data_IF_057383788123
#
_entry.id   IF_057383788123
#
_cell.length_a   1.000
_cell.length_b   1.000
_cell.length_c   1.000
_cell.angle_alpha   90.00
_cell.angle_beta   90.00
_cell.angle_gamma   90.00
#
_symmetry.space_group_name_H-M   'P 1'
#
loop_
_entity.id
_entity.type
_entity.pdbx_description
1 polymer ?
#
# COMPACT_ATOMS: atom_id res chain seq x y z
N UNK A 1 -8.94 -22.63 37.31
CA UNK A 1 -8.00 -22.62 35.81
C UNK A 1 -7.22 -20.77 36.55
N UNK A 2 -5.75 -21.13 36.21
CA UNK A 2 -5.20 -20.06 36.49
C UNK A 2 -5.81 -18.72 36.09
N UNK A 3 -5.48 -17.39 36.65
CA UNK A 3 -5.36 -16.30 35.79
C UNK A 3 -4.69 -16.19 34.40
N UNK A 4 -3.32 -16.65 34.83
CA UNK A 4 -3.11 -16.40 32.99
C UNK A 4 -3.58 -17.35 32.28
N UNK A 5 -3.85 -18.67 32.54
CA UNK A 5 -4.67 -19.61 31.46
C UNK A 5 -6.06 -19.08 30.95
N UNK A 6 -6.33 -18.26 31.90
CA UNK A 6 -7.95 -17.22 31.20
C UNK A 6 -7.41 -16.12 30.09
N UNK A 7 -6.44 -15.86 30.39
CA UNK A 7 -5.82 -14.53 29.66
C UNK A 7 -5.21 -15.16 28.38
N UNK A 8 -4.98 -16.38 28.67
CA UNK A 8 -4.08 -16.82 27.48
C UNK A 8 -5.39 -17.63 26.38
N UNK A 9 -5.99 -18.09 26.56
CA UNK A 9 -7.39 -18.48 26.00
C UNK A 9 -7.88 -17.36 25.83
N UNK A 10 -7.76 -16.14 26.38
CA UNK A 10 -9.31 -15.16 25.92
C UNK A 10 -8.17 -14.56 24.26
N UNK A 11 -7.05 -14.41 24.60
CA UNK A 11 -5.85 -14.03 24.16
C UNK A 11 -6.14 -15.27 22.72
N UNK A 12 -5.98 -16.09 22.67
CA UNK A 12 -6.54 -17.14 21.74
C UNK A 12 -7.97 -16.86 21.01
N UNK A 13 -9.01 -16.12 21.54
CA UNK A 13 -9.89 -15.51 21.03
C UNK A 13 -10.00 -14.71 19.67
N UNK A 14 -8.70 -13.63 19.70
CA UNK A 14 -8.15 -12.86 19.06
C UNK A 14 -7.00 -12.84 18.25
N UNK A 15 -6.70 -14.35 18.23
CA UNK A 15 -5.56 -14.91 17.15
C UNK A 15 -5.78 -14.10 15.67
N UNK A 16 -4.28 -13.80 15.82
CA UNK A 16 -4.08 -12.85 14.35
C UNK A 16 -5.05 -12.31 13.28
N UNK A 17 -5.18 -10.98 13.22
CA UNK A 17 -5.79 -10.07 12.64
C UNK A 17 -5.80 -10.34 11.31
N UNK A 18 -5.71 -11.53 10.58
CA UNK A 18 -5.73 -11.98 9.51
C UNK A 18 -6.21 -11.35 7.80
N UNK A 19 -7.20 -11.04 8.50
CA UNK A 19 -7.75 -10.03 7.29
C UNK A 19 -7.68 -9.16 6.93
N UNK A 20 -6.71 -8.14 7.96
CA UNK A 20 -6.38 -6.80 8.05
C UNK A 20 -5.13 -6.83 6.68
N UNK A 21 -4.63 -7.60 7.57
CA UNK A 21 -3.30 -8.20 6.67
C UNK A 21 -3.08 -8.70 5.54
N UNK A 22 -3.92 -9.67 5.41
CA UNK A 22 -4.84 -10.16 3.76
C UNK A 22 -4.81 -8.86 2.78
N UNK A 23 -5.73 -7.78 3.04
CA UNK A 23 -5.86 -6.98 2.77
C UNK A 23 -5.02 -6.10 2.12
N UNK A 24 -3.95 -5.97 2.86
CA UNK A 24 -2.45 -5.00 3.11
C UNK A 24 -1.63 -5.96 1.55
N UNK A 25 -1.84 -7.37 1.97
CA UNK A 25 -1.17 -8.44 1.02
C UNK A 25 -1.55 -7.87 -0.02
N UNK A 26 -2.74 -7.59 -0.16
CA UNK A 26 -3.77 -7.33 -1.64
C UNK A 26 -3.63 -5.59 -2.13
N UNK A 27 -3.60 -4.98 -1.69
CA UNK A 27 -2.79 -4.15 -1.77
C UNK A 27 -1.59 -3.63 -2.56
N UNK A 28 -0.44 -4.44 -2.06
CA UNK A 28 0.62 -4.59 -2.81
C UNK A 28 0.43 -5.60 -3.67
N UNK A 29 0.00 -6.22 -4.34
CA UNK A 29 -0.11 -6.66 -5.70
C UNK A 29 -0.53 -5.77 -6.53
N UNK A 30 -1.41 -5.03 -6.30
CA UNK A 30 -1.88 -4.16 -6.81
C UNK A 30 -1.14 -3.06 -7.16
N UNK A 31 -0.11 -3.06 -6.40
CA UNK A 31 0.95 -1.12 -6.33
C UNK A 31 2.52 -2.11 -7.19
N UNK A 32 2.32 -3.59 -7.07
CA UNK A 32 3.44 -4.45 -7.96
C UNK A 32 2.76 -4.15 -9.61
N UNK A 33 1.55 -4.63 -9.63
CA UNK A 33 0.54 -4.62 -10.93
C UNK A 33 0.76 -3.22 -11.87
N UNK A 34 0.80 -2.32 -10.97
CA UNK A 34 0.96 -0.62 -11.23
C UNK A 34 2.50 -0.38 -11.93
N UNK A 35 3.47 -0.72 -10.89
CA UNK A 35 4.98 -0.86 -11.04
C UNK A 35 5.29 -1.71 -12.17
N UNK A 36 4.66 -2.67 -13.28
CA UNK A 36 5.01 -3.42 -14.02
C UNK A 36 4.44 -2.55 -15.61
N UNK A 37 3.21 -1.95 -14.82
CA UNK A 37 2.65 -1.35 -16.06
C UNK A 37 3.28 0.36 -16.21
N UNK A 38 3.34 0.42 -15.01
CA UNK A 38 3.56 2.54 -14.99
C UNK A 38 5.35 1.91 -15.97
N UNK A 39 6.67 1.38 -15.63
CA UNK A 39 7.83 1.37 -16.27
C UNK A 39 7.15 0.70 -17.89
N UNK A 40 6.75 0.03 -18.37
CA UNK A 40 6.73 -0.69 -19.67
C UNK A 40 7.07 0.63 -20.83
N UNK A 41 6.05 1.65 -20.76
CA UNK A 41 6.36 2.67 -21.90
C UNK A 41 7.86 3.01 -21.78
N UNK A 42 8.10 3.61 -20.46
CA UNK A 42 9.54 4.57 -20.52
C UNK A 42 11.07 3.79 -20.93
N UNK A 43 10.78 2.65 -20.66
CA UNK A 43 12.28 2.45 -21.26
C UNK A 43 12.97 2.37 -22.48
N UNK A 44 11.26 2.09 -23.80
CA UNK A 44 11.68 2.48 -24.66
C UNK A 44 11.82 3.73 -25.49
N UNK A 45 11.59 4.77 -25.10
CA UNK A 45 11.32 5.96 -25.97
C UNK A 45 12.31 6.93 -25.17
N UNK A 46 13.28 6.32 -24.14
CA UNK A 46 14.25 7.63 -23.86
C UNK A 46 15.45 7.06 -23.11
N UNK A 47 16.27 6.19 -23.45
CA UNK A 47 17.22 5.53 -23.73
C UNK A 47 18.35 6.68 -24.60
N UNK A 48 18.77 7.56 -23.28
CA UNK A 48 19.50 8.44 -23.55
C UNK A 48 20.04 9.67 -22.89
N UNK A 49 19.09 9.95 -22.20
CA UNK A 49 18.72 11.39 -21.11
C UNK A 49 19.05 10.84 -20.35
N UNK A 50 20.41 11.13 -19.62
CA UNK A 50 20.75 11.14 -18.05
C UNK A 50 19.67 12.18 -17.01
N UNK A 51 19.11 12.92 -17.45
CA UNK A 51 18.35 13.70 -16.05
C UNK A 51 16.83 12.53 -16.26
N UNK A 52 16.43 11.76 -17.12
CA UNK A 52 15.54 10.99 -17.42
C UNK A 52 15.84 9.74 -16.57
N UNK A 53 16.84 9.26 -16.82
CA UNK A 53 17.00 7.75 -16.03
C UNK A 53 17.22 8.59 -14.41
N UNK A 54 17.87 9.13 -13.87
CA UNK A 54 18.01 9.02 -12.67
C UNK A 54 16.32 9.34 -11.93
N UNK A 55 15.21 10.08 -12.86
CA UNK A 55 14.48 10.01 -11.98
C UNK A 55 13.46 9.21 -12.13
N UNK A 56 13.60 7.89 -13.23
CA UNK A 56 13.15 6.92 -13.42
C UNK A 56 13.75 6.17 -12.34
N UNK A 57 14.78 5.79 -11.90
CA UNK A 57 15.86 4.83 -10.68
C UNK A 57 15.31 5.41 -9.31
N UNK A 58 15.13 7.41 -9.06
CA UNK A 58 14.23 7.59 -8.03
C UNK A 58 13.11 6.86 -7.56
N UNK A 59 12.35 7.20 -8.60
CA UNK A 59 10.82 6.25 -8.91
C UNK A 59 10.84 5.08 -8.42
N UNK A 60 11.73 4.40 -9.30
CA UNK A 60 11.75 2.61 -8.72
C UNK A 60 12.21 2.69 -7.07
N UNK A 61 12.81 3.33 -6.41
CA UNK A 61 13.37 3.23 -5.27
C UNK A 61 12.46 3.46 -4.55
N UNK A 62 11.93 4.28 -5.08
CA UNK A 62 10.31 4.98 -4.18
C UNK A 62 9.47 4.48 -3.99
N UNK A 63 9.00 3.47 -5.06
CA UNK A 63 7.87 2.50 -5.08
C UNK A 63 8.73 1.22 -4.01
N UNK A 64 9.98 0.57 -4.47
CA UNK A 64 10.42 -0.51 -3.53
C UNK A 64 10.60 -0.02 -2.03
N UNK A 65 10.53 1.25 -1.88
CA UNK A 65 10.25 1.57 -0.01
C UNK A 65 9.09 1.75 -0.06
N UNK A 66 7.70 1.96 -0.93
CA UNK A 66 6.28 2.41 -0.71
C UNK A 66 5.86 0.87 -0.49
N UNK A 67 6.26 -0.65 -0.85
CA UNK A 67 6.04 -1.95 -0.69
C UNK A 67 6.54 -2.51 0.30
N UNK A 68 7.59 -1.67 1.03
CA UNK A 68 8.62 -2.42 2.03
C UNK A 68 7.05 -1.79 3.25
N UNK A 69 7.05 -0.63 3.01
CA UNK A 69 6.47 0.10 4.02
C UNK A 69 4.99 -0.72 4.47
N UNK A 70 4.50 -0.77 3.28
CA UNK A 70 3.35 -1.56 3.13
C UNK A 70 3.03 -3.25 3.66
N UNK A 71 4.40 -4.07 3.53
CA UNK A 71 4.64 -5.25 3.76
C UNK A 71 4.57 -4.92 5.83
N UNK A 72 6.24 -4.06 6.18
CA UNK A 72 6.03 -3.97 7.35
C UNK A 72 4.89 -3.60 8.04
N UNK A 73 3.81 -3.06 7.42
CA UNK A 73 2.53 -2.67 8.23
C UNK A 73 1.35 -3.47 8.48
N UNK A 74 1.72 -4.33 6.96
CA UNK A 74 0.36 -5.83 7.04
C UNK A 74 0.75 -6.39 8.36
N UNK A 75 2.57 -6.82 8.66
CA UNK A 75 3.48 -7.82 9.47
C UNK A 75 2.53 -6.98 11.29
N UNK A 76 2.79 -5.62 10.88
CA UNK A 76 2.46 -4.85 12.45
C UNK A 76 0.84 -4.80 13.07
N UNK A 77 -0.18 -5.15 11.68
CA UNK A 77 -1.35 -4.69 11.70
C UNK A 77 -1.77 -6.03 12.06
N UNK A 78 -0.91 -7.10 11.78
CA UNK A 78 -1.16 -9.20 12.12
C UNK A 78 -1.19 -9.09 13.53
N UNK A 79 -0.32 -8.68 14.09
CA UNK A 79 0.28 -8.22 15.57
C UNK A 79 -0.28 -7.72 16.49
N UNK A 80 -1.85 -6.79 16.31
CA UNK A 80 -2.43 -5.89 16.44
C UNK A 80 -2.38 -4.98 16.95
N UNK A 81 -0.82 -4.36 16.55
CA UNK A 81 -0.01 -2.97 17.00
C UNK A 81 -0.76 -1.86 16.22
N UNK A 82 -2.08 -0.90 16.79
CA UNK A 82 -2.36 -0.17 15.88
C UNK A 82 -1.83 0.91 15.42
N UNK A 83 -0.90 1.43 15.45
CA UNK A 83 0.00 2.25 14.94
C UNK A 83 0.58 2.23 13.40
N UNK A 84 1.08 0.35 13.15
CA UNK A 84 0.32 0.25 11.63
C UNK A 84 -0.65 0.49 10.82
N UNK A 85 -1.70 0.65 11.76
CA UNK A 85 -2.89 0.92 10.54
C UNK A 85 -3.10 2.18 10.19
N UNK A 86 -2.26 3.12 11.12
CA UNK A 86 -2.45 4.40 11.01
C UNK A 86 -1.06 4.71 9.96
N UNK A 87 0.13 4.09 9.83
CA UNK A 87 0.94 4.19 8.73
C UNK A 87 0.38 3.91 7.58
N UNK A 88 -0.38 2.51 7.61
CA UNK A 88 -1.47 1.85 6.37
C UNK A 88 -2.20 2.43 5.91
N UNK A 89 -2.98 3.42 6.59
CA UNK A 89 -3.85 4.64 6.07
C UNK A 89 -3.29 5.65 5.58
N UNK A 90 -2.03 6.07 5.53
CA UNK A 90 -1.18 7.27 5.19
C UNK A 90 -0.67 6.58 3.80
N UNK A 91 0.20 5.59 3.91
CA UNK A 91 -0.01 5.41 2.55
C UNK A 91 -0.76 4.91 1.57
N UNK A 92 -2.45 4.77 2.11
CA UNK A 92 -3.27 4.58 0.87
C UNK A 92 -3.56 5.87 0.72
N UNK A 93 -3.50 7.13 1.43
CA UNK A 93 -3.51 8.64 0.69
C UNK A 93 -2.68 9.29 -0.03
N UNK A 94 -1.18 8.13 0.20
CA UNK A 94 -0.04 8.49 -1.28
C UNK A 94 -0.41 7.44 -2.47
N UNK A 95 -0.98 6.35 -2.39
CA UNK A 95 -1.42 6.14 -3.71
C UNK A 95 -2.18 7.15 -4.56
N UNK A 96 -3.30 7.49 -3.70
CA UNK A 96 -3.78 8.49 -4.43
C UNK A 96 -3.24 9.94 -5.08
N UNK A 97 -2.13 10.46 -4.27
CA UNK A 97 -1.39 11.67 -4.70
C UNK A 97 -0.47 11.14 -5.98
N UNK A 98 -0.15 9.64 -5.91
CA UNK A 98 0.90 9.00 -6.21
C UNK A 98 0.10 9.21 -8.29
N UNK A 99 -1.17 9.12 -8.20
CA UNK A 99 -2.29 9.13 -9.72
C UNK A 99 -1.86 10.77 -9.89
N UNK A 100 -1.32 11.83 -9.24
CA UNK A 100 -1.22 13.08 -10.32
C UNK A 100 0.51 13.54 -9.96
N UNK A 101 1.44 12.31 -9.78
CA UNK A 101 2.75 12.49 -10.03
C UNK A 101 3.24 11.89 -11.18
N UNK A 102 3.06 10.50 -11.31
CA UNK A 102 3.88 9.70 -12.57
C UNK A 102 2.93 9.75 -14.03
N UNK A 103 1.77 9.30 -13.06
CA UNK A 103 0.84 8.70 -14.12
C UNK A 103 0.09 10.11 -14.81
N UNK A 104 -0.51 10.69 -14.39
CA UNK A 104 -1.02 12.32 -15.38
C UNK A 104 0.45 13.13 -16.06
N UNK A 105 1.74 12.67 -15.25
CA UNK A 105 2.60 13.68 -16.17
C UNK A 105 3.00 12.79 -17.44
N UNK A 106 2.91 11.46 -17.02
CA UNK A 106 3.64 10.28 -18.52
C UNK A 106 2.01 10.63 -19.44
N UNK A 107 1.25 10.87 -19.06
CA UNK A 107 -0.04 10.81 -20.11
C UNK A 107 -0.22 12.26 -20.53
N UNK A 108 0.49 13.40 -19.97
CA UNK A 108 0.58 14.58 -20.66
C UNK A 108 1.45 14.83 -21.64
N UNK A 109 2.77 13.75 -20.84
CA UNK A 109 3.89 13.92 -22.01
C UNK A 109 3.92 13.66 -23.81
N UNK A 110 4.06 14.12 -24.38
CA UNK A 110 4.52 13.67 -25.69
C UNK A 110 6.03 13.79 -26.23
N UNK A 111 5.97 12.84 -27.21
CA UNK A 111 7.76 12.52 -27.50
C UNK A 111 7.30 11.87 -29.61
N UNK A 112 7.90 12.53 -30.35
CA UNK A 112 7.81 13.38 -31.32
C UNK A 112 9.18 12.46 -32.01
N UNK A 113 9.33 11.23 -32.55
CA UNK A 113 9.74 10.11 -33.17
C UNK A 113 10.01 10.42 -34.45
N UNK A 114 10.66 10.54 -35.29
CA UNK A 114 10.90 10.93 -37.17
C UNK A 114 9.27 11.16 -37.62
N UNK A 115 8.86 12.81 -36.78
CA UNK A 115 8.00 13.71 -37.05
C UNK A 115 6.36 13.13 -36.96
N UNK A 116 6.41 12.05 -36.27
CA UNK A 116 5.03 11.43 -35.60
C UNK A 116 5.42 11.91 -33.69
N UNK A 117 4.09 12.20 -33.56
CA UNK A 117 4.12 12.95 -32.30
C UNK A 117 3.10 11.68 -31.57
N UNK A 118 3.53 11.26 -30.61
CA UNK A 118 2.91 10.03 -29.62
C UNK A 118 3.05 10.49 -27.86
N UNK A 119 1.68 10.11 -27.32
CA UNK A 119 1.50 10.66 -26.47
C UNK A 119 2.63 9.73 -25.09
N UNK A 120 3.41 9.94 -23.93
CA UNK A 120 4.77 8.30 -23.34
C UNK A 120 3.63 7.54 -22.90
N UNK A 121 2.21 7.92 -22.66
CA UNK A 121 1.42 7.01 -22.01
C UNK A 121 0.12 7.22 -22.79
N UNK A 122 -0.25 6.19 -22.98
CA UNK A 122 -1.81 6.21 -24.16
C UNK A 122 -2.91 6.11 -23.11
N UNK A 123 -4.09 6.21 -23.36
CA UNK A 123 -5.41 6.11 -22.87
C UNK A 123 -5.50 4.90 -21.82
N UNK A 124 -5.49 3.86 -22.62
CA UNK A 124 -5.90 2.30 -21.88
C UNK A 124 -4.75 2.19 -20.60
N UNK A 125 -3.38 2.56 -21.22
CA UNK A 125 -2.83 2.34 -20.01
C UNK A 125 -2.80 3.55 -18.98
N UNK A 126 -3.14 4.68 -19.48
CA UNK A 126 -2.87 5.26 -17.75
C UNK A 126 -4.10 4.92 -17.38
N UNK A 127 -5.68 4.79 -17.84
CA UNK A 127 -6.63 3.94 -17.23
C UNK A 127 -6.41 2.92 -16.06
N UNK A 128 -5.55 2.06 -16.75
CA UNK A 128 -5.42 0.74 -15.93
C UNK A 128 -4.12 1.15 -14.97
N UNK A 129 -3.33 2.04 -14.89
CA UNK A 129 -2.54 2.11 -14.21
C UNK A 129 -3.03 2.78 -12.98
N UNK A 130 -4.29 4.19 -13.13
CA UNK A 130 -5.47 4.53 -12.04
C UNK A 130 -5.97 3.00 -11.49
N UNK A 131 -6.43 2.32 -12.43
CA UNK A 131 -7.56 1.60 -11.86
C UNK A 131 -6.26 0.67 -10.51
N UNK A 132 -5.35 0.56 -10.89
CA UNK A 132 -4.15 -0.46 -9.69
C UNK A 132 -4.43 0.34 -8.75
N UNK A 133 -3.94 1.57 -8.95
CA UNK A 133 -3.81 2.63 -7.74
C UNK A 133 -4.60 2.78 -6.75
N UNK A 134 -5.88 3.04 -7.10
CA UNK A 134 -7.18 3.44 -6.83
C UNK A 134 -7.33 2.09 -5.78
N UNK A 135 -7.22 0.54 -6.63
CA UNK A 135 -7.39 -0.27 -5.75
C UNK A 135 -6.71 -1.28 -4.73
N UNK A 136 -5.66 -0.52 -4.99
CA UNK A 136 -4.46 -0.60 -3.66
C UNK A 136 -4.60 0.50 -2.70
N UNK A 137 -4.94 1.77 -2.80
CA UNK A 137 -5.51 2.66 -1.89
C UNK A 137 -6.79 1.92 -0.98
N UNK A 138 -8.03 1.35 -1.59
CA UNK A 138 -9.11 1.22 -1.26
C UNK A 138 -8.93 0.03 0.09
N UNK A 139 -8.18 -0.89 -0.57
CA UNK A 139 -7.34 -2.28 0.11
C UNK A 139 -6.44 -2.14 1.30
N UNK A 140 -5.94 -0.98 1.36
CA UNK A 140 -4.91 -0.37 2.05
C UNK A 140 -5.85 0.56 3.45
N UNK A 141 -6.43 1.36 2.69
CA UNK A 141 -7.77 1.90 3.46
C UNK A 141 -8.81 0.80 4.53
N UNK A 142 -9.21 0.11 3.97
CA UNK A 142 -9.88 -1.34 4.64
C UNK A 142 -9.11 -1.90 5.56
N UNK A 143 -8.07 -2.35 4.94
CA UNK A 143 -7.08 -3.46 6.25
C UNK A 143 -6.97 -2.43 7.24
N UNK A 144 -6.53 -1.12 7.25
CA UNK A 144 -6.38 0.24 8.21
C UNK A 144 -7.15 0.09 9.13
N UNK A 145 -8.24 0.30 8.54
CA UNK A 145 -9.94 0.38 9.27
C UNK A 145 -9.79 -0.84 10.44
N UNK A 146 -10.11 -1.99 9.54
CA UNK A 146 -9.99 -2.97 10.29
C UNK A 146 -9.17 -3.73 11.72
N UNK A 147 -7.79 -3.30 10.93
CA UNK A 147 -6.74 -3.19 11.86
C UNK A 147 -7.06 -2.53 13.08
N UNK A 148 -7.26 -1.19 13.00
CA UNK A 148 -6.99 -0.36 13.72
C UNK A 148 -8.03 -0.65 15.20
N UNK A 149 -9.61 -1.02 14.18
CA UNK A 149 -10.60 -1.39 15.23
C UNK A 149 -10.68 -2.58 16.06
N UNK A 150 -10.14 -3.56 15.67
CA UNK A 150 -9.68 -4.90 15.87
C UNK A 150 -8.45 -4.40 17.06
N UNK A 151 -7.64 -3.84 17.07
CA UNK A 151 -6.55 -3.36 17.70
C UNK A 151 -6.82 -3.18 18.88
N UNK A 152 -7.94 -1.88 18.82
CA UNK A 152 -8.46 -1.01 20.07
C UNK A 152 -9.70 -1.91 20.89
N UNK A 153 -10.19 -2.58 19.87
CA UNK A 153 -11.37 -3.99 20.52
C UNK A 153 -10.69 -4.68 21.81
N UNK A 154 -8.74 -5.19 21.17
CA UNK A 154 -8.34 -6.31 21.95
C UNK A 154 -7.93 -5.31 22.97
N UNK A 155 -7.44 -4.05 23.11
CA UNK A 155 -6.45 -3.04 24.23
C UNK A 155 -8.16 -3.11 25.31
N UNK A 156 -9.19 -2.59 24.69
CA UNK A 156 -10.55 -2.53 25.76
C UNK A 156 -10.54 -3.86 26.16
N UNK A 157 -10.44 -4.86 25.72
CA UNK A 157 -10.79 -6.41 26.77
C UNK A 157 -9.50 -6.33 27.37
N UNK A 158 -8.53 -6.17 27.52
CA UNK A 158 -7.28 -6.64 28.32
C UNK A 158 -7.67 -5.65 29.21
N UNK A 159 -7.71 -4.53 28.90
CA UNK A 159 -8.02 -3.43 30.33
C UNK A 159 -9.12 -4.16 31.11
N UNK A 160 -10.63 -4.23 30.47
CA UNK A 160 -11.27 -4.62 31.31
C UNK A 160 -11.13 -6.45 32.05
N UNK A 161 -10.07 -7.03 31.67
CA UNK A 161 -9.57 -8.22 32.39
C UNK A 161 -8.96 -7.80 33.86
N UNK A 162 -7.81 -6.64 33.76
CA UNK A 162 -7.05 -6.19 34.61
C UNK A 162 -7.96 -5.36 35.54
N UNK A 163 -8.96 -5.13 35.08
CA UNK A 163 -9.98 -4.19 36.40
C UNK A 163 -10.47 -5.60 36.82
N UNK A 164 -10.74 -6.48 36.47
CA UNK A 164 -11.54 -8.13 37.34
C UNK A 164 -10.75 -8.42 38.16
N UNK A 165 -9.46 -7.95 38.01
CA UNK A 165 -8.08 -8.98 38.67
C UNK A 165 -8.05 -8.17 39.50
N UNK A 166 -8.29 -7.03 39.95
CA UNK A 166 -7.91 -6.01 40.72
C UNK A 166 -9.12 -6.05 42.14
#
# INVERSE_FOLDING_TARGET
>A
MNEEEYIRKDRMRFTKNSLASTLAILAIVFDVLYFLNIYKSDVNNNVGNFYYQIRIGASIILNLLFMLAAFLSSEGIKNYKAEYGYVMAFLGVLQIVRIFILPAQAHAAEVTVAGVTTKVMGNSQYVTVIIYLLLSAIYMFAGAYIGIKRSKELQAHIASLEKTAA
#
